data_IF_274895983066
#
_entry.id   IF_274895983066
#
_cell.length_a   1.000
_cell.length_b   1.000
_cell.length_c   1.000
_cell.angle_alpha   90.00
_cell.angle_beta   90.00
_cell.angle_gamma   90.00
#
_symmetry.space_group_name_H-M   'P 1'
#
loop_
_entity.id
_entity.type
_entity.pdbx_description
1 polymer ?
#
# COMPACT_ATOMS: atom_id res chain seq x y z
N UNK A 1 -15.65 44.57 13.90
CA UNK A 1 -16.32 43.89 13.96
C UNK A 1 -16.91 42.82 14.33
N UNK A 2 -18.09 43.18 15.09
CA UNK A 2 -18.98 42.95 16.20
C UNK A 2 -19.86 41.26 16.29
N UNK A 3 -18.70 40.19 16.41
CA UNK A 3 -19.87 38.65 16.26
C UNK A 3 -21.17 39.12 16.74
N UNK A 4 -22.10 38.81 16.13
CA UNK A 4 -23.09 38.74 16.07
C UNK A 4 -23.35 37.24 16.93
N UNK A 5 -23.74 37.17 18.08
CA UNK A 5 -23.96 36.25 19.18
C UNK A 5 -25.25 35.55 18.39
N UNK A 6 -25.81 34.20 18.10
CA UNK A 6 -26.50 33.68 17.45
C UNK A 6 -27.63 33.11 18.43
N UNK A 7 -28.98 33.00 18.05
CA UNK A 7 -29.84 33.02 18.96
C UNK A 7 -29.57 31.91 20.48
N UNK A 8 -29.68 32.83 21.73
CA UNK A 8 -29.55 31.87 22.88
C UNK A 8 -30.42 30.84 22.74
N UNK A 9 -30.24 29.29 22.84
CA UNK A 9 -31.08 28.22 22.60
C UNK A 9 -31.89 28.31 23.84
N UNK A 10 -32.90 28.20 23.97
CA UNK A 10 -33.94 27.90 25.03
C UNK A 10 -33.33 27.15 26.16
N UNK A 11 -32.98 28.15 26.69
CA UNK A 11 -31.94 27.17 28.27
C UNK A 11 -33.29 26.93 29.37
N UNK A 12 -33.56 25.75 29.38
CA UNK A 12 -34.21 25.38 30.47
C UNK A 12 -33.35 25.81 31.79
N UNK A 13 -34.35 26.25 32.93
CA UNK A 13 -33.56 26.32 34.02
C UNK A 13 -33.07 24.70 34.82
N UNK A 14 -32.55 24.13 35.82
CA UNK A 14 -31.80 23.63 36.65
C UNK A 14 -32.95 22.52 37.22
N UNK A 15 -34.10 23.19 37.76
CA UNK A 15 -35.67 22.09 38.18
C UNK A 15 -36.12 21.75 36.92
N UNK A 16 -36.19 22.51 35.68
CA UNK A 16 -37.10 22.24 34.91
C UNK A 16 -36.18 20.73 33.92
N UNK A 17 -34.80 21.00 34.20
CA UNK A 17 -34.07 19.68 33.17
C UNK A 17 -33.72 18.27 34.47
N UNK A 18 -33.32 18.68 35.38
CA UNK A 18 -33.80 17.62 37.02
C UNK A 18 -35.00 16.90 36.78
N UNK A 19 -36.22 17.66 36.94
CA UNK A 19 -37.50 17.24 36.59
C UNK A 19 -37.95 16.30 35.52
N UNK A 20 -37.22 16.67 33.97
CA UNK A 20 -37.16 16.12 32.60
C UNK A 20 -36.63 14.78 32.83
N UNK A 21 -35.05 14.98 32.97
CA UNK A 21 -34.36 13.81 33.37
C UNK A 21 -34.67 12.53 34.29
N UNK A 22 -35.71 13.31 35.50
CA UNK A 22 -35.69 11.95 36.18
C UNK A 22 -37.19 11.18 36.06
N UNK A 23 -38.11 11.90 35.16
CA UNK A 23 -39.05 11.77 33.82
C UNK A 23 -38.74 10.34 32.85
N UNK A 24 -37.34 10.98 32.53
CA UNK A 24 -37.05 9.99 31.64
C UNK A 24 -36.51 8.65 32.49
N UNK A 25 -35.85 8.61 33.06
CA UNK A 25 -35.47 7.75 33.83
C UNK A 25 -36.64 7.03 34.87
N UNK A 26 -37.73 7.78 35.01
CA UNK A 26 -38.61 6.87 35.44
C UNK A 26 -39.60 5.73 34.42
N UNK A 27 -39.48 6.43 33.10
CA UNK A 27 -39.74 5.89 31.97
C UNK A 27 -39.32 4.75 31.63
N UNK A 28 -37.71 4.83 31.16
CA UNK A 28 -36.59 3.91 31.04
C UNK A 28 -36.66 2.51 32.16
N UNK A 29 -36.62 2.88 33.79
CA UNK A 29 -36.97 2.08 34.40
C UNK A 29 -38.61 1.29 33.85
N UNK A 30 -39.26 1.56 34.17
CA UNK A 30 -40.71 1.14 33.45
C UNK A 30 -40.56 0.42 32.45
N UNK A 31 -39.83 0.94 31.36
CA UNK A 31 -39.50 -0.30 29.80
C UNK A 31 -38.57 -1.42 29.84
N UNK A 32 -37.58 -0.76 31.43
CA UNK A 32 -37.05 -2.77 31.54
C UNK A 32 -37.85 -3.85 32.29
N UNK A 33 -38.97 -3.19 33.09
CA UNK A 33 -40.04 -4.40 33.24
C UNK A 33 -40.52 -4.69 32.04
N UNK A 34 -40.91 -4.09 30.81
CA UNK A 34 -41.54 -4.60 29.75
C UNK A 34 -40.83 -5.41 29.00
N UNK A 35 -39.31 -5.25 28.83
CA UNK A 35 -38.57 -6.18 27.92
C UNK A 35 -38.65 -7.26 27.68
N UNK A 36 -39.08 -7.65 26.50
CA UNK A 36 -39.39 -9.21 26.12
C UNK A 36 -40.66 -9.58 25.91
N UNK A 37 -41.28 -8.70 26.50
CA UNK A 37 -42.89 -8.59 27.07
C UNK A 37 -43.69 -8.24 25.49
N UNK A 38 -44.49 -8.35 25.00
CA UNK A 38 -45.52 -7.86 23.66
C UNK A 38 -45.74 -5.87 23.97
N UNK A 39 -45.79 -5.97 25.09
CA UNK A 39 -45.93 -4.10 25.17
C UNK A 39 -44.49 -3.91 24.85
N UNK A 40 -43.41 -4.28 25.21
CA UNK A 40 -41.76 -3.73 24.69
C UNK A 40 -42.08 -3.19 23.37
N UNK A 41 -41.71 -2.39 22.65
CA UNK A 41 -42.21 -1.99 21.64
C UNK A 41 -40.71 -1.13 21.21
N UNK A 42 -40.56 -1.37 20.14
CA UNK A 42 -39.03 -0.23 19.52
C UNK A 42 -39.38 1.88 19.57
N UNK A 43 -40.76 1.93 19.47
CA UNK A 43 -41.32 3.10 19.45
C UNK A 43 -41.03 3.69 20.79
N UNK A 44 -41.46 3.08 21.75
CA UNK A 44 -41.14 3.44 23.45
C UNK A 44 -39.70 3.94 23.54
N UNK A 45 -39.09 2.90 23.24
CA UNK A 45 -37.35 3.67 23.52
C UNK A 45 -37.20 4.54 22.53
N UNK A 46 -37.59 4.77 21.13
CA UNK A 46 -37.12 5.77 19.94
C UNK A 46 -37.66 7.21 21.24
N UNK A 47 -39.12 7.10 21.49
CA UNK A 47 -39.08 8.56 22.14
C UNK A 47 -38.76 8.24 23.53
N UNK A 48 -38.37 7.78 24.13
CA UNK A 48 -37.28 8.08 25.51
C UNK A 48 -36.34 8.83 24.65
N UNK A 49 -35.25 8.00 23.64
CA UNK A 49 -34.18 8.62 23.12
C UNK A 49 -34.34 9.88 22.71
N UNK A 50 -35.43 10.03 22.41
CA UNK A 50 -35.73 11.85 21.47
C UNK A 50 -35.98 12.48 22.94
N UNK A 51 -36.40 12.04 23.76
CA UNK A 51 -36.73 13.03 24.73
C UNK A 51 -35.18 13.52 25.63
N UNK A 52 -34.68 12.27 25.48
CA UNK A 52 -33.13 12.63 26.32
C UNK A 52 -32.24 13.45 25.28
N UNK A 53 -32.18 13.08 24.23
CA UNK A 53 -31.65 14.58 22.98
C UNK A 53 -31.70 15.82 22.83
N UNK A 54 -33.40 15.80 23.37
CA UNK A 54 -33.92 17.18 23.66
C UNK A 54 -33.36 17.85 24.76
N UNK A 55 -33.16 17.09 25.95
CA UNK A 55 -32.93 17.40 27.26
C UNK A 55 -31.26 18.43 27.24
N UNK A 56 -30.68 17.10 26.33
CA UNK A 56 -29.45 17.46 25.62
C UNK A 56 -28.67 18.73 24.86
N UNK A 57 -29.62 18.58 24.35
CA UNK A 57 -29.82 19.74 23.23
C UNK A 57 -30.28 21.00 24.21
N UNK A 58 -30.95 21.06 24.77
CA UNK A 58 -31.90 22.26 25.32
C UNK A 58 -30.82 23.01 26.69
N UNK A 59 -29.89 21.72 27.75
CA UNK A 59 -29.58 22.22 28.73
C UNK A 59 -28.00 22.38 28.08
N UNK A 60 -27.09 21.53 27.64
CA UNK A 60 -25.62 21.41 27.17
C UNK A 60 -25.56 22.89 25.52
N UNK A 61 -26.90 22.95 24.96
CA UNK A 61 -26.78 23.63 23.49
C UNK A 61 -26.05 22.79 22.61
N UNK A 62 -26.13 23.09 21.51
CA UNK A 62 -25.48 22.13 20.48
C UNK A 62 -24.02 21.82 20.68
N UNK A 63 -23.38 20.92 20.01
CA UNK A 63 -21.79 20.83 20.36
C UNK A 63 -21.17 21.72 19.86
N UNK A 64 -20.42 22.43 20.29
CA UNK A 64 -19.24 23.51 20.14
C UNK A 64 -18.74 22.67 19.13
N UNK A 65 -17.60 23.71 18.07
CA UNK A 65 -16.53 23.16 17.54
C UNK A 65 -15.39 22.47 18.43
N UNK A 66 -14.81 21.50 18.31
CA UNK A 66 -13.85 20.46 18.94
C UNK A 66 -12.53 21.49 18.90
N UNK A 67 -11.80 21.53 20.62
CA UNK A 67 -10.54 22.20 20.08
C UNK A 67 -9.68 21.18 19.11
N UNK A 68 -8.26 22.16 18.51
CA UNK A 68 -7.41 21.68 18.69
C UNK A 68 -6.92 20.25 18.75
N UNK A 69 -7.07 19.09 18.72
CA UNK A 69 -6.29 17.59 18.83
C UNK A 69 -7.87 16.74 20.03
N UNK A 70 -8.84 17.85 19.99
CA UNK A 70 -10.26 17.01 20.54
C UNK A 70 -11.30 16.40 19.70
N UNK A 71 -10.89 16.64 17.75
CA UNK A 71 -11.77 16.18 17.29
C UNK A 71 -12.12 15.17 17.15
N UNK A 72 -13.32 14.79 16.46
CA UNK A 72 -14.26 13.24 16.34
C UNK A 72 -13.31 12.20 15.91
N UNK A 73 -12.30 12.49 15.26
CA UNK A 73 -11.07 11.03 15.50
C UNK A 73 -10.33 10.64 16.55
N UNK A 74 -9.96 11.46 17.60
CA UNK A 74 -9.61 11.75 18.84
C UNK A 74 -10.51 11.16 20.24
N UNK A 75 -11.96 11.57 19.86
CA UNK A 75 -13.01 11.12 20.44
C UNK A 75 -13.38 9.55 20.58
N UNK A 76 -13.51 9.43 19.08
CA UNK A 76 -13.54 7.75 18.57
C UNK A 76 -12.26 7.15 18.94
N UNK A 77 -11.43 7.16 18.77
CA UNK A 77 -10.27 6.35 19.49
C UNK A 77 -10.21 6.51 20.66
N UNK A 78 -10.71 7.33 21.83
CA UNK A 78 -10.75 7.62 23.30
C UNK A 78 -11.71 6.36 23.65
N UNK A 79 -12.75 6.58 22.80
CA UNK A 79 -14.04 5.28 23.17
C UNK A 79 -13.46 4.12 22.86
N UNK A 80 -12.91 3.76 22.07
CA UNK A 80 -12.80 2.25 21.76
C UNK A 80 -11.49 2.14 22.76
N UNK A 81 -10.85 2.45 22.95
CA UNK A 81 -9.83 2.12 23.86
C UNK A 81 -10.01 2.05 25.15
N UNK A 82 -11.21 2.36 26.02
CA UNK A 82 -11.23 1.80 26.70
C UNK A 82 -12.72 0.73 26.61
N UNK A 83 -12.59 0.02 25.50
CA UNK A 83 -13.55 -1.28 25.51
C UNK A 83 -12.33 -1.93 24.25
N UNK A 84 -11.35 -1.81 24.55
CA UNK A 84 -10.65 -2.84 23.83
C UNK A 84 -11.32 -4.07 23.74
N UNK A 85 -11.34 -4.96 22.66
CA UNK A 85 -11.80 -6.33 22.64
C UNK A 85 -13.53 -6.53 22.72
N UNK A 86 -13.79 -5.46 22.68
CA UNK A 86 -15.42 -5.28 22.78
C UNK A 86 -15.80 -4.70 21.78
N UNK A 87 -16.89 -4.71 21.22
CA UNK A 87 -17.69 -4.56 19.83
C UNK A 87 -18.69 -3.33 20.15
N UNK A 88 -18.22 -2.40 19.33
CA UNK A 88 -18.95 -1.00 19.71
C UNK A 88 -19.69 -0.52 18.14
N UNK A 89 -21.33 -0.48 18.83
CA UNK A 89 -21.79 -0.36 17.43
C UNK A 89 -21.87 0.99 16.80
N UNK A 90 -21.72 1.22 15.40
CA UNK A 90 -21.48 2.73 14.66
C UNK A 90 -22.51 3.87 15.22
N UNK A 91 -23.54 3.44 15.92
CA UNK A 91 -24.62 4.56 16.25
C UNK A 91 -23.84 4.97 17.72
N UNK A 92 -23.45 4.26 18.54
CA UNK A 92 -21.94 4.73 19.28
C UNK A 92 -21.52 5.33 18.90
N UNK A 93 -20.68 5.47 18.08
CA UNK A 93 -19.46 6.18 17.29
C UNK A 93 -19.98 7.31 17.00
N UNK A 94 -21.26 7.18 16.45
CA UNK A 94 -21.66 8.39 15.89
C UNK A 94 -21.93 9.53 16.98
N UNK A 95 -22.86 8.78 18.33
CA UNK A 95 -23.10 9.00 19.28
C UNK A 95 -22.27 10.46 20.09
N UNK A 96 -21.12 9.18 20.17
CA UNK A 96 -20.05 9.64 20.67
C UNK A 96 -19.06 11.12 19.99
N UNK A 97 -18.73 10.65 18.98
CA UNK A 97 -18.24 11.55 17.77
C UNK A 97 -18.56 12.99 17.64
N UNK A 98 -20.50 12.74 17.78
CA UNK A 98 -20.66 14.11 17.63
C UNK A 98 -21.06 14.14 15.70
N UNK A 99 -20.59 13.29 14.96
CA UNK A 99 -20.65 13.23 13.25
C UNK A 99 -21.50 12.23 12.65
N UNK A 100 -21.74 12.36 11.64
CA UNK A 100 -22.55 11.20 10.85
C UNK A 100 -21.29 11.02 10.35
N UNK A 101 -19.81 11.18 9.48
CA UNK A 101 -18.91 10.72 9.25
C UNK A 101 -17.84 10.06 10.03
N UNK A 102 -18.34 9.38 10.92
CA UNK A 102 -17.70 8.50 11.70
C UNK A 102 -17.29 7.30 11.10
N UNK A 103 -18.14 7.07 10.25
CA UNK A 103 -17.20 5.67 9.96
C UNK A 103 -15.89 5.90 8.66
N UNK A 104 -15.52 7.09 7.94
CA UNK A 104 -14.78 7.74 7.82
C UNK A 104 -13.46 7.44 8.73
N UNK A 105 -14.00 8.47 9.94
CA UNK A 105 -12.38 8.04 11.04
C UNK A 105 -12.09 7.40 11.86
N UNK A 106 -13.15 6.03 11.50
CA UNK A 106 -12.85 4.67 11.92
C UNK A 106 -11.94 4.00 10.99
N UNK A 107 -12.04 4.68 9.69
CA UNK A 107 -10.62 3.97 8.26
C UNK A 107 -9.98 4.69 8.88
N UNK A 108 -9.75 5.87 8.99
CA UNK A 108 -8.17 6.69 8.75
C UNK A 108 -7.69 6.11 10.58
N UNK A 109 -8.01 5.95 11.65
CA UNK A 109 -7.63 5.38 12.46
C UNK A 109 -7.45 3.83 12.30
N UNK A 110 -7.90 3.24 11.33
CA UNK A 110 -7.73 1.99 11.13
C UNK A 110 -6.59 2.02 9.83
N UNK A 111 -6.38 2.57 9.48
CA UNK A 111 -5.20 2.66 7.86
C UNK A 111 -4.38 3.83 8.01
N UNK A 112 -4.55 4.61 8.58
CA UNK A 112 -3.54 6.26 8.52
C UNK A 112 -2.94 5.93 10.25
N UNK A 113 -3.42 5.68 11.12
CA UNK A 113 -2.87 5.63 12.69
C UNK A 113 -2.52 4.62 12.66
N UNK A 114 -2.98 3.23 12.33
CA UNK A 114 -2.12 1.94 12.50
C UNK A 114 -2.82 1.10 13.45
N UNK A 115 -4.07 1.70 13.85
CA UNK A 115 -5.39 1.22 14.76
C UNK A 115 -5.79 -0.37 14.62
N UNK A 116 -5.54 -1.44 15.08
CA UNK A 116 -6.06 -3.03 14.34
C UNK A 116 -7.27 -3.03 14.90
N UNK A 117 -8.38 -2.35 14.04
CA UNK A 117 -10.20 -1.72 13.99
C UNK A 117 -10.75 -3.30 12.65
N UNK A 118 -10.89 -4.14 13.70
CA UNK A 118 -11.98 -4.93 12.69
C UNK A 118 -13.13 -4.76 12.70
N UNK A 119 -13.86 -5.05 11.78
CA UNK A 119 -15.44 -5.01 11.58
C UNK A 119 -15.83 -5.71 11.84
N UNK A 120 -16.82 -5.64 12.65
CA UNK A 120 -17.36 -7.11 12.83
C UNK A 120 -19.24 -6.85 12.28
N UNK A 121 -19.70 -7.55 11.98
CA UNK A 121 -20.66 -7.53 11.14
C UNK A 121 -20.79 -6.52 10.30
N UNK A 122 -22.53 -5.98 9.98
CA UNK A 122 -22.29 -4.65 9.16
C UNK A 122 -22.33 -3.28 10.13
N UNK A 123 -21.49 -2.94 10.08
CA UNK A 123 -21.72 -1.67 11.20
C UNK A 123 -21.14 -1.34 12.45
N UNK A 124 -20.72 -2.86 13.18
CA UNK A 124 -19.76 -2.66 13.83
C UNK A 124 -18.47 -2.99 14.08
N UNK A 125 -17.72 -2.47 15.42
CA UNK A 125 -16.18 -2.22 14.96
C UNK A 125 -15.27 -2.80 16.42
N UNK A 126 -14.35 -3.50 16.59
CA UNK A 126 -14.15 -3.37 17.53
C UNK A 126 -12.33 -3.64 17.81
N UNK A 127 -11.85 -2.55 18.67
CA UNK A 127 -10.44 -2.31 18.61
C UNK A 127 -9.31 -3.57 19.40
N UNK A 128 -8.83 -4.19 18.74
CA UNK A 128 -8.08 -5.20 19.06
C UNK A 128 -6.81 -4.94 19.95
N UNK A 129 -6.24 -4.00 20.12
CA UNK A 129 -4.75 -3.38 20.82
C UNK A 129 -5.16 -2.01 21.03
N UNK A 130 -4.84 -1.86 22.80
CA UNK A 130 -4.89 -0.28 22.31
C UNK A 130 -3.68 0.56 22.03
N UNK A 131 -2.63 0.11 21.46
CA UNK A 131 -1.21 0.73 20.82
C UNK A 131 -1.72 0.48 19.34
N UNK A 132 -1.10 1.64 18.19
CA UNK A 132 -1.01 1.19 17.04
C UNK A 132 -0.37 0.74 16.63
N UNK A 133 -0.08 -0.08 15.54
CA UNK A 133 1.08 -0.57 14.68
C UNK A 133 1.45 0.34 13.68
N UNK A 134 2.75 1.36 14.58
CA UNK A 134 3.13 2.06 13.63
C UNK A 134 3.83 1.88 12.66
N UNK A 135 4.25 0.40 12.27
CA UNK A 135 5.19 -0.10 10.71
C UNK A 135 4.32 -0.09 10.13
N UNK A 136 2.64 -0.47 10.20
CA UNK A 136 1.79 -0.78 9.25
C UNK A 136 1.56 0.78 8.97
N UNK A 137 1.79 1.87 9.75
CA UNK A 137 0.69 2.89 9.75
C UNK A 137 1.70 3.70 8.40
N UNK A 138 3.06 3.67 8.68
CA UNK A 138 4.20 4.06 8.12
C UNK A 138 3.94 3.56 6.69
N UNK A 139 3.99 2.01 6.61
CA UNK A 139 3.88 1.58 5.13
C UNK A 139 2.88 1.70 4.39
N UNK A 140 1.35 1.81 4.92
CA UNK A 140 -0.06 2.45 4.06
C UNK A 140 0.60 3.87 3.94
N UNK A 141 1.11 4.78 4.65
CA UNK A 141 1.35 6.43 4.54
C UNK A 141 2.12 6.53 3.07
N UNK A 142 3.57 5.72 3.11
CA UNK A 142 4.42 5.86 1.94
C UNK A 142 3.16 5.41 0.54
N UNK A 143 2.54 3.82 0.78
CA UNK A 143 1.66 4.04 -0.13
C UNK A 143 0.73 4.75 -0.78
N UNK A 144 0.00 5.27 0.16
CA UNK A 144 -0.99 6.12 -0.27
C UNK A 144 -0.49 7.39 -1.13
N UNK A 145 0.75 8.11 -0.54
CA UNK A 145 1.55 9.13 -1.20
C UNK A 145 2.00 9.00 -2.26
N UNK A 146 2.76 7.82 -2.76
CA UNK A 146 2.56 7.27 -3.98
C UNK A 146 1.72 7.05 -4.73
N UNK A 147 0.41 6.56 -3.95
CA UNK A 147 -1.16 6.34 -5.10
C UNK A 147 -1.58 7.64 -5.55
N UNK A 148 -1.22 8.84 -4.73
CA UNK A 148 -1.60 9.98 -4.95
C UNK A 148 -1.11 10.89 -5.76
N UNK A 149 0.64 10.25 -6.26
CA UNK A 149 1.60 10.89 -6.99
C UNK A 149 0.90 11.05 -8.22
N UNK A 150 1.32 12.21 -9.53
CA UNK A 150 1.09 12.44 -10.65
C UNK A 150 1.89 11.37 -11.42
N UNK A 151 1.46 11.00 -12.63
CA UNK A 151 1.98 10.34 -13.50
C UNK A 151 1.50 9.07 -13.65
N UNK A 152 1.89 8.05 -14.76
CA UNK A 152 0.92 7.05 -15.01
C UNK A 152 1.24 5.91 -13.94
N UNK A 153 0.07 4.80 -14.10
CA UNK A 153 0.45 3.51 -13.34
C UNK A 153 1.74 2.71 -12.98
N UNK A 154 2.41 2.92 -13.78
CA UNK A 154 3.66 2.40 -14.43
C UNK A 154 4.56 3.10 -12.92
N UNK A 155 4.62 4.41 -13.23
CA UNK A 155 5.32 5.41 -12.74
C UNK A 155 5.07 5.15 -11.52
N UNK A 156 4.03 5.11 -11.11
CA UNK A 156 3.63 4.76 -8.79
C UNK A 156 4.18 3.24 -8.77
N UNK A 157 3.90 1.67 -9.99
CA UNK A 157 4.93 1.07 -9.45
C UNK A 157 6.09 0.96 -9.07
N UNK A 158 6.99 1.81 -10.34
CA UNK A 158 8.28 2.13 -10.14
C UNK A 158 8.63 2.98 -8.70
N UNK A 159 7.66 4.00 -8.36
CA UNK A 159 7.97 3.86 -7.17
C UNK A 159 7.69 3.40 -5.85
N UNK A 160 6.62 2.52 -5.86
CA UNK A 160 6.48 1.66 -5.11
C UNK A 160 8.18 0.68 -4.50
N UNK A 161 7.85 -0.24 -5.69
CA UNK A 161 9.66 -1.03 -5.67
C UNK A 161 10.43 0.11 -5.31
N UNK A 162 10.67 1.20 -5.63
CA UNK A 162 12.00 1.98 -4.89
C UNK A 162 11.86 2.33 -3.76
N UNK A 163 10.80 2.68 -3.15
CA UNK A 163 10.44 2.54 -1.88
C UNK A 163 10.38 1.52 -0.85
N UNK A 164 10.57 0.50 -1.70
CA UNK A 164 10.22 -1.18 -1.10
C UNK A 164 11.65 -2.29 -1.41
N UNK A 165 12.87 -1.36 -1.68
CA UNK A 165 13.88 -2.08 -2.58
C UNK A 165 14.57 -3.42 -1.62
N UNK A 166 14.26 -4.59 -2.02
CA UNK A 166 14.90 -5.39 -0.82
C UNK A 166 13.47 -6.09 -0.11
N UNK A 167 12.26 -5.84 -0.31
CA UNK A 167 11.34 -6.25 0.83
C UNK A 167 10.10 -6.74 -0.36
N UNK A 168 9.77 -7.63 0.32
CA UNK A 168 8.61 -8.04 -0.88
C UNK A 168 7.19 -7.25 -1.26
N UNK A 169 7.16 -7.10 -2.36
CA UNK A 169 6.18 -6.59 -2.46
C UNK A 169 4.44 -7.18 -3.11
N UNK A 170 3.52 -7.34 -3.05
CA UNK A 170 2.69 -8.32 -3.13
C UNK A 170 2.02 -7.07 -4.27
N UNK A 171 1.08 -8.02 -5.38
CA UNK A 171 0.03 -7.62 -5.61
C UNK A 171 -1.42 -6.69 -5.46
N UNK A 172 -1.16 -6.56 -3.96
CA UNK A 172 -3.27 -5.58 -3.78
C UNK A 172 -1.90 -4.59 -3.08
N UNK A 173 -0.83 -4.68 -2.82
CA UNK A 173 -0.20 -3.09 -3.26
C UNK A 173 -0.01 -2.25 -3.81
N UNK A 174 0.56 -2.93 -5.26
CA UNK A 174 0.94 -2.41 -6.46
C UNK A 174 -0.90 -2.44 -6.92
N UNK A 175 -1.83 -3.01 -6.98
CA UNK A 175 -3.24 -3.02 -7.23
C UNK A 175 -3.38 -1.55 -6.61
N UNK A 176 -3.20 -1.08 -5.36
CA UNK A 176 -3.79 -0.13 -4.77
C UNK A 176 -2.74 1.40 -4.58
N UNK A 177 -1.68 0.94 -5.38
CA UNK A 177 -1.00 2.35 -5.60
C UNK A 177 -0.97 2.66 -7.14
N UNK A 178 -1.55 1.67 -8.38
CA UNK A 178 -1.17 2.22 -9.43
C UNK A 178 -2.57 2.15 -9.65
N UNK A 179 -3.67 1.99 -9.10
CA UNK A 179 -5.19 2.42 -9.91
C UNK A 179 -5.37 2.08 -11.24
N UNK A 180 -5.05 0.88 -12.00
CA UNK A 180 -5.10 -0.40 -12.67
C UNK A 180 -5.34 -1.58 -12.83
N UNK A 181 -6.04 -1.62 -14.01
CA UNK A 181 -6.87 -3.52 -13.91
C UNK A 181 -5.08 -4.09 -13.81
N UNK A 182 -4.43 -3.48 -14.95
CA UNK A 182 -3.51 -4.30 -15.78
C UNK A 182 -1.70 -4.46 -15.18
N UNK A 183 -1.68 -4.24 -13.67
CA UNK A 183 -0.80 -3.93 -12.84
C UNK A 183 0.20 -4.90 -13.34
N UNK A 184 0.03 -6.18 -13.27
CA UNK A 184 1.10 -7.02 -13.23
C UNK A 184 1.70 -7.27 -14.42
N UNK A 185 1.26 -6.87 -16.04
CA UNK A 185 1.06 -6.36 -17.26
C UNK A 185 2.33 -5.26 -16.64
N UNK A 186 2.33 -4.33 -15.93
CA UNK A 186 3.13 -3.04 -16.01
C UNK A 186 4.41 -3.56 -15.27
N UNK A 187 4.39 -3.93 -14.26
CA UNK A 187 4.99 -5.32 -13.65
C UNK A 187 6.45 -5.67 -14.72
N UNK A 188 5.67 -6.79 -15.51
CA UNK A 188 6.30 -7.71 -16.47
C UNK A 188 7.23 -6.56 -17.77
N UNK A 189 6.44 -5.34 -17.71
CA UNK A 189 7.27 -4.44 -18.57
C UNK A 189 8.36 -3.73 -18.27
N UNK A 190 8.06 -3.22 -16.61
CA UNK A 190 9.39 -2.76 -15.99
C UNK A 190 10.74 -3.43 -15.88
N UNK A 191 9.97 -5.09 -16.06
CA UNK A 191 11.15 -6.54 -15.86
C UNK A 191 11.64 -6.29 -17.23
N UNK A 192 11.19 -6.49 -18.33
CA UNK A 192 11.36 -7.25 -19.47
C UNK A 192 11.94 -6.20 -20.65
N UNK A 193 10.99 -5.05 -20.27
CA UNK A 193 11.35 -3.93 -21.42
C UNK A 193 12.36 -2.65 -20.84
N UNK A 194 11.96 -2.23 -19.95
CA UNK A 194 13.25 -1.45 -19.20
C UNK A 194 14.24 -1.91 -17.94
N UNK A 195 14.57 -3.05 -17.87
CA UNK A 195 15.18 -3.72 -17.38
C UNK A 195 15.03 -4.07 -15.59
N UNK A 196 14.15 -3.51 -15.28
CA UNK A 196 14.38 -3.49 -13.66
C UNK A 196 14.67 -5.11 -13.04
N UNK A 197 15.35 -5.35 -12.00
CA UNK A 197 15.72 -6.44 -11.34
C UNK A 197 14.77 -6.55 -10.39
N UNK A 198 13.58 -6.92 -10.84
CA UNK A 198 12.35 -7.67 -10.12
C UNK A 198 12.65 -8.88 -10.31
N UNK A 199 12.88 -9.69 -9.17
CA UNK A 199 12.66 -10.89 -8.88
C UNK A 199 10.83 -11.67 -8.75
N UNK A 200 10.40 -12.71 -9.32
CA UNK A 200 9.80 -13.45 -9.11
C UNK A 200 9.33 -14.64 -8.72
N UNK A 201 8.48 -15.48 -8.36
CA UNK A 201 8.76 -16.47 -7.64
C UNK A 201 9.87 -17.90 -8.35
N UNK A 202 9.52 -17.31 -9.88
CA UNK A 202 10.81 -18.05 -10.75
C UNK A 202 11.77 -17.99 -10.25
N UNK A 203 12.33 -16.51 -10.17
CA UNK A 203 13.58 -16.32 -9.99
C UNK A 203 14.59 -16.60 -7.95
N UNK A 204 13.03 -16.25 -6.86
CA UNK A 204 13.40 -16.13 -5.67
C UNK A 204 11.75 -17.13 -5.19
N UNK A 205 12.57 -19.15 -5.12
CA UNK A 205 11.37 -19.36 -4.20
C UNK A 205 10.68 -19.31 -3.02
N UNK A 206 11.26 -18.52 -2.44
CA UNK A 206 10.28 -17.71 -1.22
C UNK A 206 9.38 -17.20 -1.81
N UNK A 207 9.25 -16.48 -3.12
CA UNK A 207 8.18 -15.23 -3.55
C UNK A 207 7.04 -16.18 -3.76
N UNK A 208 5.64 -15.67 -3.77
CA UNK A 208 4.53 -16.31 -3.78
C UNK A 208 4.15 -15.70 -5.60
N UNK A 209 3.02 -16.64 -6.34
CA UNK A 209 2.82 -16.41 -7.36
C UNK A 209 2.69 -14.69 -8.04
N UNK A 210 2.05 -14.06 -7.03
CA UNK A 210 1.60 -12.37 -7.11
C UNK A 210 2.73 -11.79 -6.14
N UNK A 211 4.28 -12.59 -5.75
CA UNK A 211 4.93 -11.29 -5.11
C UNK A 211 6.14 -11.53 -5.94
N UNK A 212 6.58 -9.88 -5.54
CA UNK A 212 7.55 -9.51 -6.26
C UNK A 212 8.24 -8.93 -5.60
N UNK A 213 9.90 -9.07 -5.81
CA UNK A 213 11.42 -8.14 -5.41
C UNK A 213 12.43 -7.40 -5.55
N UNK A 214 12.37 -5.79 -5.49
CA UNK A 214 12.69 -4.87 -6.43
C UNK A 214 14.98 -5.66 -5.42
N UNK A 215 15.54 -5.56 -6.61
CA UNK A 215 16.67 -6.71 -5.49
C UNK A 215 17.91 -4.83 -5.90
N UNK A 216 17.94 -3.70 -6.52
CA UNK A 216 18.64 -2.82 -6.68
C UNK A 216 17.66 -1.78 -7.12
N UNK A 217 17.98 -0.27 -6.68
CA UNK A 217 17.40 0.75 -7.21
C UNK A 217 18.75 1.14 -7.92
N UNK A 218 19.47 0.40 -7.84
CA UNK A 218 21.37 1.16 -9.01
C UNK A 218 20.55 0.96 -10.59
N UNK A 219 20.65 1.92 -11.27
CA UNK A 219 20.44 1.80 -12.66
C UNK A 219 21.54 0.81 -13.62
N UNK A 220 22.77 0.84 -12.58
CA UNK A 220 23.96 -0.03 -13.55
C UNK A 220 23.22 -1.89 -13.36
N UNK A 221 22.52 -1.81 -12.34
CA UNK A 221 22.24 -2.87 -12.21
C UNK A 221 20.86 -3.80 -13.05
N UNK A 222 20.48 -3.29 -14.16
CA UNK A 222 19.24 -3.12 -15.00
C UNK A 222 19.70 -4.06 -15.49
N UNK A 223 19.08 -4.99 -15.79
CA UNK A 223 19.52 -6.00 -17.59
C UNK A 223 19.15 -4.87 -18.63
N UNK A 224 19.91 -5.75 -19.64
CA UNK A 224 19.86 -5.27 -20.75
C UNK A 224 18.84 -5.32 -21.50
N UNK A 225 17.97 -4.82 -22.25
CA UNK A 225 16.99 -4.56 -22.67
C UNK A 225 16.53 -5.20 -24.17
N UNK A 226 17.45 -5.03 -24.87
CA UNK A 226 18.06 -6.55 -25.73
C UNK A 226 18.23 -8.09 -25.26
N UNK A 227 18.38 -8.40 -24.06
CA UNK A 227 18.10 -9.67 -23.48
C UNK A 227 16.62 -10.12 -24.60
N UNK A 228 15.86 -9.57 -24.82
CA UNK A 228 14.66 -10.37 -25.50
C UNK A 228 14.95 -10.46 -27.60
N UNK A 229 15.99 -10.14 -27.80
CA UNK A 229 16.95 -10.51 -29.35
C UNK A 229 16.57 -11.92 -29.04
N UNK A 230 16.81 -12.29 -27.78
CA UNK A 230 17.87 -13.98 -27.76
C UNK A 230 16.63 -14.92 -27.27
N UNK A 231 16.10 -15.75 -28.32
CA UNK A 231 15.51 -16.82 -28.37
C UNK A 231 15.73 -17.84 -27.28
N UNK A 232 14.65 -18.17 -26.24
CA UNK A 232 15.25 -18.90 -24.88
C UNK A 232 15.79 -20.48 -25.74
N UNK A 233 15.95 -21.10 -26.75
CA UNK A 233 16.98 -22.08 -27.15
C UNK A 233 18.22 -21.74 -27.15
N UNK A 234 18.15 -20.15 -28.01
CA UNK A 234 19.49 -19.82 -28.09
C UNK A 234 20.32 -19.42 -27.17
N UNK A 235 19.61 -18.80 -25.77
CA UNK A 235 19.85 -18.25 -24.65
C UNK A 235 20.61 -19.49 -23.84
N UNK A 236 19.38 -20.41 -23.96
CA UNK A 236 20.14 -21.79 -23.29
C UNK A 236 20.99 -22.33 -24.12
N UNK A 237 21.70 -22.62 -24.90
CA UNK A 237 23.12 -23.16 -25.89
C UNK A 237 23.76 -22.20 -25.30
N UNK A 238 23.68 -20.68 -25.89
CA UNK A 238 24.72 -20.10 -24.88
C UNK A 238 25.19 -20.37 -23.39
N UNK A 239 24.26 -20.30 -22.56
CA UNK A 239 24.83 -20.88 -21.32
C UNK A 239 25.13 -22.02 -20.96
N UNK A 240 24.29 -23.37 -21.56
CA UNK A 240 25.46 -24.73 -21.72
C UNK A 240 26.62 -24.41 -22.16
N UNK A 241 26.91 -24.19 -23.29
CA UNK A 241 28.01 -23.95 -23.66
C UNK A 241 29.56 -23.21 -22.80
N UNK A 242 28.84 -22.07 -22.14
CA UNK A 242 29.82 -20.86 -21.11
C UNK A 242 29.31 -21.86 -19.70
N UNK A 243 28.95 -23.22 -19.40
CA UNK A 243 28.69 -23.98 -18.19
C UNK A 243 28.10 -22.93 -17.46
N UNK A 244 27.15 -22.13 -17.59
CA UNK A 244 26.69 -21.74 -16.80
C UNK A 244 27.15 -20.81 -16.25
N UNK A 245 28.12 -20.03 -16.02
CA UNK A 245 29.05 -19.06 -15.67
C UNK A 245 29.35 -18.09 -16.17
N UNK A 246 29.70 -16.49 -15.57
CA UNK A 246 30.36 -15.40 -16.70
C UNK A 246 31.26 -15.87 -17.10
N UNK A 247 31.91 -15.41 -18.40
CA UNK A 247 33.25 -15.69 -19.26
C UNK A 247 33.98 -14.52 -18.98
N UNK A 248 34.06 -13.72 -18.19
CA UNK A 248 35.52 -12.67 -17.44
C UNK A 248 35.28 -13.24 -16.11
N UNK A 249 34.53 -12.88 -15.30
CA UNK A 249 34.79 -13.11 -13.82
C UNK A 249 34.64 -14.38 -13.19
N UNK A 250 34.04 -15.67 -14.19
CA UNK A 250 34.05 -16.75 -13.81
C UNK A 250 33.01 -17.46 -12.56
N UNK A 251 31.96 -16.00 -11.90
CA UNK A 251 30.80 -16.32 -10.87
C UNK A 251 29.83 -17.44 -11.82
N UNK A 252 28.98 -18.15 -11.28
CA UNK A 252 28.03 -18.46 -10.86
C UNK A 252 27.18 -17.65 -10.26
N UNK A 253 25.86 -18.13 -10.10
CA UNK A 253 24.69 -17.56 -8.74
C UNK A 253 25.03 -17.94 -7.83
N UNK A 254 25.59 -18.86 -7.12
CA UNK A 254 26.00 -19.63 -6.00
C UNK A 254 27.41 -19.22 -5.57
N UNK A 255 28.22 -19.12 -6.41
CA UNK A 255 29.58 -18.17 -6.03
C UNK A 255 29.31 -16.99 -5.93
N UNK A 256 27.85 -16.22 -6.42
CA UNK A 256 27.92 -15.00 -6.27
C UNK A 256 27.10 -14.74 -4.49
N UNK A 257 26.65 -15.69 -4.45
CA UNK A 257 25.68 -15.62 -3.46
C UNK A 257 26.42 -16.21 -2.27
N UNK A 258 27.39 -16.57 -2.36
CA UNK A 258 28.46 -17.14 -1.09
C UNK A 258 28.89 -15.89 -0.30
N UNK A 259 29.54 -14.70 -1.52
CA UNK A 259 30.14 -13.30 -1.03
C UNK A 259 28.83 -11.91 -0.59
N UNK A 260 27.74 -12.80 -0.38
CA UNK A 260 26.74 -11.85 -0.50
C UNK A 260 26.10 -11.03 -1.74
N UNK A 261 26.21 -11.74 -2.56
CA UNK A 261 26.27 -10.69 -4.24
C UNK A 261 24.53 -11.60 -4.58
N UNK A 262 23.76 -10.57 -3.84
CA UNK A 262 22.18 -11.42 -4.10
C UNK A 262 21.69 -10.63 -5.03
N UNK A 263 22.39 -10.31 -5.95
CA UNK A 263 22.33 -9.22 -7.36
C UNK A 263 22.29 -9.99 -8.71
N UNK A 264 22.73 -10.69 -8.54
CA UNK A 264 23.90 -11.72 -9.11
C UNK A 264 22.73 -12.66 -10.73
N UNK A 265 22.19 -11.94 -11.88
CA UNK A 265 22.14 -12.93 -13.09
C UNK A 265 22.67 -13.06 -14.19
N UNK A 266 22.44 -13.65 -15.05
CA UNK A 266 23.65 -13.78 -16.56
C UNK A 266 22.32 -13.04 -17.42
N UNK A 267 23.29 -12.72 -18.55
CA UNK A 267 23.34 -12.45 -19.66
C UNK A 267 23.67 -12.45 -20.95
N UNK A 268 23.36 -12.56 -22.10
CA UNK A 268 23.70 -13.02 -23.85
C UNK A 268 24.46 -11.52 -23.95
N UNK A 269 25.64 -11.59 -24.03
CA UNK A 269 26.25 -10.35 -24.68
C UNK A 269 26.55 -10.55 -26.07
N UNK A 270 26.84 -9.58 -27.20
CA UNK A 270 27.70 -9.57 -28.45
C UNK A 270 28.72 -9.19 -28.10
N UNK A 271 30.07 -10.09 -28.59
CA UNK A 271 31.28 -9.97 -28.58
C UNK A 271 31.73 -8.71 -29.38
N UNK A 272 31.43 -8.65 -30.53
CA UNK A 272 31.61 -7.60 -31.59
C UNK A 272 30.30 -6.39 -32.05
N UNK A 273 29.39 -6.57 -32.11
CA UNK A 273 28.41 -5.81 -31.97
C UNK A 273 27.57 -5.13 -30.97
N UNK A 274 27.56 -3.72 -31.03
CA UNK A 274 26.40 -2.79 -30.15
C UNK A 274 25.09 -3.02 -30.28
N UNK A 275 24.00 -2.35 -29.42
CA UNK A 275 23.07 -2.01 -29.82
C UNK A 275 22.44 -1.11 -31.76
N UNK A 276 23.26 -0.21 -31.90
CA UNK A 276 22.90 0.67 -33.23
C UNK A 276 23.48 -0.17 -34.12
N UNK A 277 24.12 -1.26 -34.03
CA UNK A 277 24.85 -2.07 -35.10
C UNK A 277 24.16 -3.57 -35.22
N UNK A 278 23.35 -4.04 -34.02
CA UNK A 278 22.89 -5.03 -34.14
C UNK A 278 21.66 -4.86 -35.37
N UNK A 279 20.97 -3.63 -35.68
CA UNK A 279 20.19 -3.42 -36.37
C UNK A 279 20.42 -3.62 -38.05
N UNK A 280 21.69 -3.33 -37.83
CA UNK A 280 22.37 -3.52 -39.54
C UNK A 280 23.04 -4.45 -39.67
N UNK A 281 23.21 -5.85 -39.12
CA UNK A 281 24.03 -6.94 -39.47
C UNK A 281 22.61 -7.83 -39.79
N UNK A 282 22.35 -8.53 -40.81
CA UNK A 282 21.87 -9.95 -41.52
C UNK A 282 21.46 -10.53 -40.16
N UNK A 283 20.09 -11.14 -40.47
CA UNK A 283 19.16 -11.30 -39.45
C UNK A 283 19.99 -13.13 -38.62
N UNK A 284 20.62 -13.36 -39.67
CA UNK A 284 21.30 -14.83 -39.41
C UNK A 284 22.59 -14.73 -38.54
N UNK A 285 23.03 -13.52 -39.00
CA UNK A 285 24.31 -13.04 -37.99
C UNK A 285 24.09 -12.37 -36.75
N UNK A 286 23.49 -11.88 -36.50
CA UNK A 286 22.82 -11.38 -34.92
C UNK A 286 23.21 -12.06 -33.76
N UNK A 287 22.44 -14.00 -34.00
CA UNK A 287 22.22 -14.69 -33.18
C UNK A 287 23.17 -15.90 -33.67
N UNK A 288 24.24 -15.42 -34.15
CA UNK A 288 25.41 -16.51 -34.08
C UNK A 288 25.63 -17.06 -32.87
N UNK A 289 26.12 -18.37 -32.54
CA UNK A 289 26.44 -18.31 -31.14
C UNK A 289 28.17 -18.28 -31.08
N UNK A 290 28.84 -18.33 -32.37
CA UNK A 290 30.33 -17.91 -32.34
C UNK A 290 30.32 -16.34 -31.58
N UNK A 291 29.44 -15.57 -31.65
CA UNK A 291 29.86 -14.10 -31.74
C UNK A 291 29.44 -13.52 -29.66
N UNK A 292 28.24 -14.50 -29.44
CA UNK A 292 27.37 -14.61 -28.57
C UNK A 292 28.43 -15.30 -27.31
N UNK A 293 28.35 -14.73 -25.53
CA UNK A 293 29.16 -15.06 -24.64
C UNK A 293 27.91 -14.77 -23.71
N UNK A 294 28.16 -15.34 -22.27
CA UNK A 294 27.33 -15.60 -20.90
C UNK A 294 28.49 -14.36 -20.01
N UNK A 295 27.88 -13.85 -19.74
CA UNK A 295 28.41 -12.45 -18.37
C UNK A 295 27.43 -12.44 -17.56
N UNK A 296 27.43 -12.08 -16.24
CA UNK A 296 26.92 -11.42 -15.45
C UNK A 296 26.79 -10.17 -15.64
N UNK A 297 25.67 -9.37 -15.23
CA UNK A 297 24.84 -8.09 -15.21
C UNK A 297 26.00 -7.22 -15.09
N UNK A 298 27.11 -7.09 -14.10
CA UNK A 298 28.45 -6.23 -13.78
C UNK A 298 28.87 -6.03 -14.82
N UNK A 299 29.43 -7.01 -15.12
CA UNK A 299 30.61 -7.70 -16.25
C UNK A 299 29.99 -6.91 -17.60
N UNK A 300 28.58 -7.66 -18.14
CA UNK A 300 27.76 -7.02 -19.48
C UNK A 300 27.85 -5.36 -19.11
N UNK A 301 27.38 -4.66 -18.09
CA UNK A 301 27.43 -3.51 -18.48
C UNK A 301 28.72 -2.73 -18.16
N UNK A 302 29.35 -3.02 -17.89
CA UNK A 302 31.37 -2.68 -17.88
C UNK A 302 31.55 -2.90 -19.84
N UNK A 303 31.45 -4.49 -19.88
CA UNK A 303 31.78 -4.72 -21.70
C UNK A 303 31.16 -4.16 -22.50
N UNK A 304 29.65 -3.65 -22.39
CA UNK A 304 29.08 -2.98 -23.45
C UNK A 304 29.59 -1.67 -23.13
N UNK A 305 29.53 -1.02 -22.32
CA UNK A 305 30.12 0.34 -22.01
C UNK A 305 31.74 0.51 -22.91
N UNK A 306 32.14 -0.40 -22.75
CA UNK A 306 34.46 -0.67 -23.31
C UNK A 306 33.78 -1.20 -24.74
N UNK A 307 32.56 -1.67 -25.00
CA UNK A 307 32.59 -1.75 -26.51
C UNK A 307 31.92 -0.32 -27.29
N UNK A 308 30.87 0.27 -26.55
CA UNK A 308 30.71 1.33 -27.14
C UNK A 308 31.06 2.66 -27.34
N UNK A 309 32.12 2.35 -26.04
CA UNK A 309 33.52 3.38 -26.71
C UNK A 309 34.48 3.22 -28.18
N UNK A 310 35.00 1.69 -27.73
CA UNK A 310 35.52 1.45 -28.95
C UNK A 310 34.63 1.90 -30.48
N UNK A 311 33.52 1.46 -30.59
CA UNK A 311 32.71 1.76 -31.67
C UNK A 311 32.58 3.01 -31.96
N UNK A 312 32.33 4.54 -30.64
CA UNK A 312 32.63 5.51 -31.34
C UNK A 312 33.95 5.94 -31.81
N UNK A 313 35.01 5.99 -31.04
CA UNK A 313 35.84 6.15 -31.73
C UNK A 313 36.62 5.29 -33.08
N UNK A 314 36.38 4.10 -33.33
CA UNK A 314 36.45 3.68 -35.14
C UNK A 314 35.55 4.52 -36.51
N UNK A 315 34.57 5.26 -36.10
CA UNK A 315 32.99 5.52 -36.63
C UNK A 315 33.62 7.23 -36.65
N UNK A 316 34.75 7.64 -35.65
CA UNK A 316 35.30 9.41 -35.44
C UNK A 316 36.51 9.35 -35.81
N UNK A 317 37.25 7.96 -36.40
CA UNK A 317 38.70 7.85 -37.22
C UNK A 317 38.49 8.17 -38.60
#
# INVERSE_FOLDING_TARGET
MVRKAGPRAIQISRKQAVARLDHVAARLRQFTHEVGSPDSSRETLDEIIAELRSIQLEWFGRRGRASRGSGAKAKILAYLRQRVGQVVQGEEVAEVSGIGEWARRVRELRVEDGYEITEVGSGAYRLESAEPNLGRAETWNVENEIRRREGSGMDRIAALFEARVGEVVDRKQIDYVSKIAESARRVRELRDEHGWPINSYIDEPDLGPTQYRLTSTDSNDRRDPLQRLYPESLRQQVFERDGFTCQICGRDRVKAETVGDTRFYLEVHHKIAVADELEALPKSGRNEISNLMTLCHADHFEETAKLQKRKRRERGA
#
